data_IF_500968996984
#
_entry.id   IF_500968996984
#
_cell.length_a   1.000
_cell.length_b   1.000
_cell.length_c   1.000
_cell.angle_alpha   90.00
_cell.angle_beta   90.00
_cell.angle_gamma   90.00
#
_symmetry.space_group_name_H-M   'P 1'
#
loop_
_entity.id
_entity.type
_entity.pdbx_description
1 polymer ?
#
# COMPACT_ATOMS: atom_id res chain seq x y z
N UNK A 1 -23.07 -6.83 -7.96
CA UNK A 1 -22.54 -5.73 -7.08
C UNK A 1 -21.28 -5.75 -5.54
N UNK A 2 -20.26 -5.37 -5.80
CA UNK A 2 -19.51 -5.75 -4.53
C UNK A 2 -20.17 -5.39 -3.14
N UNK A 3 -21.54 -4.38 -3.00
CA UNK A 3 -22.13 -4.49 -1.67
C UNK A 3 -22.46 -6.18 -1.32
N UNK A 4 -22.23 -6.71 -2.00
CA UNK A 4 -23.69 -8.44 -2.07
C UNK A 4 -22.74 -8.93 -1.56
N UNK A 5 -21.01 -9.21 -1.88
CA UNK A 5 -19.64 -9.81 -1.52
C UNK A 5 -19.78 -9.76 -0.31
N UNK A 6 -19.93 -8.07 0.59
CA UNK A 6 -19.71 -8.24 2.18
C UNK A 6 -21.21 -8.20 3.03
N UNK A 7 -22.15 -8.03 2.39
CA UNK A 7 -23.51 -7.91 2.71
C UNK A 7 -23.83 -6.66 3.12
N UNK A 8 -23.43 -5.30 2.48
CA UNK A 8 -23.73 -4.43 3.17
C UNK A 8 -25.12 -4.03 3.07
N UNK A 9 -26.02 -3.78 4.10
CA UNK A 9 -27.07 -3.10 3.85
C UNK A 9 -27.42 -1.65 4.54
N UNK A 10 -26.46 -1.58 4.97
CA UNK A 10 -26.61 -0.24 5.06
C UNK A 10 -25.36 1.22 5.06
N UNK A 11 -25.73 2.54 4.90
CA UNK A 11 -24.59 3.46 4.21
C UNK A 11 -24.60 4.95 5.42
N UNK A 12 -23.24 5.20 5.36
CA UNK A 12 -22.58 5.05 4.76
C UNK A 12 -21.69 3.18 5.30
N UNK A 13 -20.91 2.36 4.52
CA UNK A 13 -20.31 1.19 5.25
C UNK A 13 -18.62 1.23 4.51
N UNK A 14 -17.81 1.15 5.42
CA UNK A 14 -16.54 0.66 4.93
C UNK A 14 -16.67 -0.46 5.19
N UNK A 15 -15.36 -1.56 4.58
CA UNK A 15 -14.69 -2.82 4.53
C UNK A 15 -13.42 -2.39 4.31
N UNK A 16 -12.90 -3.06 5.92
CA UNK A 16 -11.19 -3.07 5.81
C UNK A 16 -10.53 -4.79 5.34
N UNK A 17 -9.66 -4.67 4.60
CA UNK A 17 -9.22 -5.70 4.21
C UNK A 17 -9.78 -6.62 3.76
N UNK A 18 -11.37 -6.56 3.40
CA UNK A 18 -12.31 -7.24 2.74
C UNK A 18 -12.60 -8.32 4.20
N UNK A 19 -12.13 -8.23 5.46
CA UNK A 19 -12.64 -9.22 7.09
C UNK A 19 -13.32 -8.39 7.66
N UNK A 20 -13.87 -6.82 7.56
CA UNK A 20 -13.75 -5.91 8.93
C UNK A 20 -14.84 -5.26 8.30
N UNK A 21 -16.11 -4.98 8.46
CA UNK A 21 -17.41 -4.40 8.37
C UNK A 21 -17.78 -3.49 9.08
N UNK A 22 -17.38 -2.18 9.03
CA UNK A 22 -17.66 -1.02 9.64
C UNK A 22 -18.69 -0.04 9.28
N UNK A 23 -20.02 0.00 9.93
CA UNK A 23 -21.19 0.33 9.44
C UNK A 23 -21.08 2.06 10.38
N UNK A 24 -21.61 2.96 9.60
CA UNK A 24 -22.16 4.94 9.85
C UNK A 24 -20.99 5.13 9.97
N UNK A 25 -21.23 6.84 9.40
CA UNK A 25 -19.90 7.65 9.14
C UNK A 25 -20.83 9.07 10.45
N UNK A 26 -19.60 9.70 10.37
CA UNK A 26 -19.77 11.06 11.20
C UNK A 26 -21.21 11.89 11.19
N UNK A 27 -21.50 12.41 12.16
CA UNK A 27 -22.95 13.32 11.71
C UNK A 27 -22.53 14.35 11.90
N UNK A 28 -23.02 15.34 10.24
CA UNK A 28 -22.49 16.57 9.83
C UNK A 28 -21.32 16.60 8.62
N UNK A 29 -20.69 15.27 8.55
CA UNK A 29 -19.80 14.90 8.05
C UNK A 29 -18.63 15.23 8.51
N UNK A 30 -18.37 15.12 9.58
CA UNK A 30 -16.81 15.25 10.56
C UNK A 30 -16.56 14.06 11.07
N UNK A 31 -15.84 13.51 9.52
CA UNK A 31 -14.77 11.99 9.34
C UNK A 31 -14.00 12.36 10.13
N UNK A 32 -13.12 13.26 10.74
CA UNK A 32 -12.18 13.47 11.82
C UNK A 32 -12.67 13.07 13.39
N UNK A 33 -13.81 13.28 13.47
CA UNK A 33 -14.41 12.83 14.97
C UNK A 33 -14.47 11.66 15.29
N UNK A 34 -14.43 10.09 13.85
CA UNK A 34 -14.39 8.96 13.91
C UNK A 34 -13.10 8.38 13.99
N UNK A 35 -12.41 9.35 13.70
CA UNK A 35 -10.87 8.70 12.74
C UNK A 35 -10.31 8.08 13.99
N UNK A 36 -10.67 8.25 15.33
CA UNK A 36 -10.00 6.97 16.64
C UNK A 36 -10.46 5.78 16.49
N UNK A 37 -11.67 5.46 16.19
CA UNK A 37 -11.72 4.08 15.93
C UNK A 37 -11.39 3.41 14.67
N UNK A 38 -11.24 3.97 13.77
CA UNK A 38 -10.30 3.88 12.11
C UNK A 38 -8.76 3.77 12.51
N UNK A 39 -8.41 3.65 13.73
CA UNK A 39 -7.08 4.04 14.27
C UNK A 39 -6.68 2.73 14.82
N UNK A 40 -7.65 2.70 15.57
CA UNK A 40 -7.50 1.02 15.63
C UNK A 40 -7.87 -0.43 14.88
N UNK A 41 -8.46 0.40 14.20
CA UNK A 41 -8.70 -1.09 12.74
C UNK A 41 -7.32 -0.83 11.98
N UNK A 42 -7.00 0.18 12.07
CA UNK A 42 -5.65 0.64 10.98
C UNK A 42 -4.62 -0.52 11.65
N UNK A 43 -4.32 -0.39 13.02
CA UNK A 43 -3.63 -0.91 13.83
C UNK A 43 -3.95 -2.58 14.06
N UNK A 44 -4.58 -2.99 13.63
CA UNK A 44 -5.02 -4.65 13.38
C UNK A 44 -4.80 -5.19 12.60
N UNK A 45 -4.55 -3.64 11.32
CA UNK A 45 -4.47 -4.37 9.72
C UNK A 45 -3.50 -3.81 8.58
N UNK A 46 -2.76 -2.95 9.36
CA UNK A 46 -1.37 -2.40 8.45
C UNK A 46 -0.29 -2.96 8.32
N UNK A 47 0.32 -4.10 9.06
CA UNK A 47 1.28 -4.67 9.09
C UNK A 47 1.05 -6.03 8.95
N UNK A 48 0.39 -6.72 8.12
CA UNK A 48 -0.17 -8.13 7.92
C UNK A 48 0.43 -8.23 6.62
N UNK A 49 1.59 -9.40 6.67
CA UNK A 49 2.40 -9.67 5.97
C UNK A 49 2.30 -10.53 4.57
N UNK A 50 2.59 -9.73 3.60
CA UNK A 50 1.54 -10.45 2.24
C UNK A 50 2.87 -11.13 0.88
N UNK A 51 2.26 -12.27 0.81
CA UNK A 51 3.21 -13.23 -0.14
C UNK A 51 3.24 -12.84 -1.29
N UNK A 52 2.67 -11.54 -2.04
CA UNK A 52 2.31 -10.90 -3.12
C UNK A 52 3.06 -9.50 -3.15
N UNK A 53 4.03 -9.05 -3.76
CA UNK A 53 3.72 -8.17 -4.49
C UNK A 53 3.43 -7.59 -5.79
N UNK A 54 3.00 -6.39 -6.44
CA UNK A 54 2.06 -5.63 -7.20
C UNK A 54 2.81 -4.85 -8.10
N UNK A 55 3.11 -4.96 -9.09
CA UNK A 55 3.64 -3.70 -10.19
C UNK A 55 2.33 -3.35 -10.70
N UNK A 56 2.21 -2.05 -11.24
CA UNK A 56 1.73 -1.44 -12.29
C UNK A 56 2.51 -0.83 -13.40
N UNK A 57 2.10 -0.70 -14.59
CA UNK A 57 3.26 -0.54 -15.99
C UNK A 57 2.00 -0.41 -17.12
N UNK A 58 2.66 0.88 -17.58
CA UNK A 58 2.03 1.34 -18.82
C UNK A 58 2.19 2.56 -19.36
N UNK A 59 1.55 3.30 -20.00
CA UNK A 59 1.81 4.11 -21.11
C UNK A 59 0.17 4.74 -21.32
N UNK A 60 0.78 6.33 -21.10
CA UNK A 60 -0.24 7.25 -20.61
C UNK A 60 0.13 9.05 -21.40
N UNK A 61 -0.42 8.99 -22.43
CA UNK A 61 -0.08 10.54 -23.18
C UNK A 61 -1.60 11.41 -22.51
N UNK A 62 -1.08 12.61 -22.01
CA UNK A 62 -2.40 13.37 -21.43
C UNK A 62 -2.83 13.85 -22.59
N UNK A 63 -4.00 13.52 -22.76
CA UNK A 63 -4.81 13.91 -23.87
C UNK A 63 -5.62 12.62 -24.68
N UNK A 64 -5.18 11.27 -24.30
CA UNK A 64 -5.67 10.49 -24.87
C UNK A 64 -6.90 9.53 -24.09
N UNK A 65 -7.53 8.90 -24.90
CA UNK A 65 -9.13 8.35 -23.95
C UNK A 65 -8.87 7.13 -23.91
N UNK A 66 -7.61 6.49 -23.77
CA UNK A 66 -7.59 5.11 -23.61
C UNK A 66 -6.28 5.17 -22.96
N UNK A 67 -6.62 4.35 -21.92
CA UNK A 67 -5.03 3.99 -20.79
C UNK A 67 -5.10 2.29 -21.21
N UNK A 68 -3.41 1.99 -21.87
CA UNK A 68 -3.08 0.42 -21.93
C UNK A 68 -2.40 0.58 -20.50
N UNK A 69 -2.43 -0.47 -19.57
CA UNK A 69 -1.43 -0.83 -18.73
C UNK A 69 -1.50 -2.48 -18.45
N UNK A 70 -0.28 -3.22 -18.01
CA UNK A 70 -0.46 -4.16 -17.28
C UNK A 70 -0.36 -4.12 -15.72
N UNK A 71 -0.92 -5.13 -14.80
CA UNK A 71 -0.52 -5.46 -13.78
C UNK A 71 -0.27 -6.89 -12.86
N UNK A 72 1.65 -7.14 -12.57
CA UNK A 72 2.51 -7.92 -12.84
C UNK A 72 2.00 -7.93 -10.68
N UNK A 73 1.84 -9.50 -10.79
CA UNK A 73 1.88 -10.19 -9.62
C UNK A 73 3.05 -10.66 -9.07
N UNK A 74 3.68 -10.51 -8.27
CA UNK A 74 4.92 -11.28 -8.06
C UNK A 74 4.86 -12.26 -6.76
N UNK A 75 5.05 -13.44 -6.55
CA UNK A 75 5.33 -14.17 -5.04
C UNK A 75 6.66 -13.66 -4.46
N UNK A 76 6.50 -13.09 -3.78
CA UNK A 76 7.44 -12.44 -2.38
C UNK A 76 8.37 -14.21 -1.74
N UNK A 77 9.92 -13.98 -2.23
CA UNK A 77 10.76 -15.00 -1.99
C UNK A 77 11.24 -14.79 -0.43
N UNK A 78 10.99 -13.90 0.10
CA UNK A 78 11.35 -13.69 2.06
C UNK A 78 10.53 -14.20 2.67
N UNK A 79 8.79 -14.79 2.10
CA UNK A 79 7.81 -14.22 2.98
C UNK A 79 7.50 -16.10 3.19
N UNK A 80 7.25 -16.30 1.75
CA UNK A 80 6.65 -18.43 1.83
C UNK A 80 7.42 -18.55 0.70
N UNK A 81 8.01 -19.97 0.83
CA UNK A 81 8.29 -21.10 -0.08
C UNK A 81 7.00 -21.51 -1.50
N UNK A 82 5.51 -21.04 -0.99
CA UNK A 82 4.79 -21.98 -1.23
C UNK A 82 3.21 -20.79 -0.72
N UNK A 83 3.00 -20.72 -1.84
CA UNK A 83 1.13 -19.70 -1.86
C UNK A 83 0.08 -20.24 -1.66
N UNK A 84 -0.70 -20.67 -0.73
CA UNK A 84 -2.22 -20.88 -1.50
C UNK A 84 -2.51 -19.86 -2.15
N UNK A 85 -2.78 -19.95 -3.57
CA UNK A 85 -3.49 -19.25 -4.45
C UNK A 85 -5.21 -19.50 -5.05
N UNK A 86 -5.45 -20.65 -3.86
CA UNK A 86 -6.93 -20.97 -4.28
C UNK A 86 -7.99 -19.85 -3.82
N UNK A 87 -9.25 -19.57 -5.28
CA UNK A 87 -9.92 -18.54 -5.04
C UNK A 87 -9.17 -17.21 -5.46
N UNK A 88 -8.03 -17.29 -5.38
CA UNK A 88 -7.39 -15.52 -5.44
C UNK A 88 -6.92 -15.16 -6.75
N UNK A 89 -7.66 -13.73 -7.00
CA UNK A 89 -7.61 -12.70 -8.14
C UNK A 89 -6.73 -11.70 -8.48
N UNK A 90 -6.85 -10.95 -8.60
CA UNK A 90 -6.32 -9.79 -9.13
C UNK A 90 -7.34 -9.14 -9.51
N UNK A 91 -7.52 -8.33 -8.50
CA UNK A 91 -8.90 -7.27 -9.10
C UNK A 91 -8.36 -5.59 -9.17
N UNK A 92 -9.16 -5.42 -10.41
CA UNK A 92 -8.25 -3.86 -11.06
C UNK A 92 -9.62 -2.51 -11.01
N UNK A 93 -9.37 -1.31 -11.10
CA UNK A 93 -10.48 -0.52 -10.93
C UNK A 93 -9.45 0.69 -11.38
N UNK A 94 -10.36 1.61 -12.29
CA UNK A 94 -10.03 2.82 -12.61
C UNK A 94 -10.91 3.84 -11.56
N UNK A 95 -9.94 4.63 -10.68
CA UNK A 95 -10.24 5.25 -9.59
C UNK A 95 -10.19 6.74 -10.42
N UNK A 96 -10.56 7.44 -9.76
CA UNK A 96 -10.76 9.29 -10.04
C UNK A 96 -11.22 9.44 -8.46
N UNK A 97 -10.15 10.70 -8.19
CA UNK A 97 -9.71 11.19 -7.11
C UNK A 97 -10.42 12.84 -7.59
N UNK A 98 -10.55 13.46 -5.56
CA UNK A 98 -11.07 15.04 -6.03
C UNK A 98 -12.28 15.34 -6.87
N UNK A 99 -13.06 14.84 -6.74
CA UNK A 99 -14.57 15.44 -7.50
C UNK A 99 -15.17 16.01 -6.92
N UNK A 100 -14.99 17.40 -7.38
CA UNK A 100 -16.22 18.53 -6.59
C UNK A 100 -17.71 18.36 -6.99
N UNK A 101 -18.45 17.93 -5.49
CA UNK A 101 -19.59 17.30 -5.57
C UNK A 101 -20.01 17.98 -4.63
N UNK A 102 -21.42 18.57 -4.82
CA UNK A 102 -22.62 18.94 -3.57
C UNK A 102 -23.05 17.54 -3.19
N UNK A 103 -22.81 17.63 -1.14
CA UNK A 103 -23.12 16.18 -0.27
C UNK A 103 -24.34 16.85 0.30
N UNK A 104 -25.40 16.19 -0.33
CA UNK A 104 -26.76 17.02 0.11
C UNK A 104 -27.26 16.67 1.41
N UNK A 105 -26.80 15.55 2.38
CA UNK A 105 -26.72 15.43 3.32
C UNK A 105 -26.40 16.60 4.43
N UNK A 106 -25.22 17.20 4.20
CA UNK A 106 -24.66 18.06 5.44
C UNK A 106 -24.40 19.76 4.51
N UNK A 107 -25.20 19.45 3.15
CA UNK A 107 -25.62 20.86 2.30
C UNK A 107 -24.48 21.66 2.17
N UNK A 108 -23.52 20.95 1.85
CA UNK A 108 -21.97 21.41 1.26
C UNK A 108 -21.28 21.04 0.13
N UNK A 109 -20.34 21.89 -0.33
CA UNK A 109 -19.52 21.16 -1.47
C UNK A 109 -18.18 20.43 -0.87
N UNK A 110 -18.05 19.61 -0.88
CA UNK A 110 -16.89 18.59 -0.74
C UNK A 110 -15.73 18.01 -1.92
N UNK A 111 -14.66 17.56 -1.86
CA UNK A 111 -13.76 16.75 -2.84
C UNK A 111 -14.34 15.38 -2.86
N UNK A 112 -14.73 14.71 -3.67
CA UNK A 112 -15.18 13.25 -3.02
C UNK A 112 -13.69 12.29 -3.69
N UNK A 113 -13.13 12.46 -2.40
CA UNK A 113 -11.79 11.36 -2.72
C UNK A 113 -11.95 9.56 -3.17
N UNK A 114 -11.09 9.61 -4.03
CA UNK A 114 -11.12 7.68 -4.91
C UNK A 114 -11.98 7.17 -5.08
N UNK A 115 -13.01 7.62 -5.83
CA UNK A 115 -14.15 6.93 -6.44
C UNK A 115 -13.84 6.17 -7.86
N UNK A 116 -14.47 5.08 -7.51
CA UNK A 116 -14.18 3.91 -8.00
C UNK A 116 -15.45 4.57 -9.79
N UNK A 117 -14.60 4.23 -11.04
CA UNK A 117 -15.20 4.94 -12.16
C UNK A 117 -15.20 3.58 -12.76
N UNK A 118 -14.95 2.90 -12.64
CA UNK A 118 -14.97 1.29 -13.48
C UNK A 118 -14.12 0.31 -12.58
N UNK A 119 -14.70 -0.84 -12.72
CA UNK A 119 -14.41 -2.00 -12.44
C UNK A 119 -14.03 -3.57 -13.36
N UNK A 120 -12.53 -2.99 -13.21
CA UNK A 120 -12.27 -3.50 -15.07
C UNK A 120 -12.60 -5.05 -15.25
N UNK A 121 -12.09 -5.92 -13.89
CA UNK A 121 -12.31 -7.28 -13.82
C UNK A 121 -13.42 -7.89 -13.19
N UNK A 122 -14.73 -6.49 -13.61
CA UNK A 122 -15.70 -7.23 -12.67
C UNK A 122 -16.66 -8.41 -13.40
N UNK A 123 -16.31 -8.56 -14.80
CA UNK A 123 -17.30 -9.84 -15.55
C UNK A 123 -16.16 -10.66 -14.92
N UNK A 124 -16.56 -12.04 -15.52
CA UNK A 124 -16.07 -13.49 -15.58
C UNK A 124 -14.98 -13.49 -16.85
N UNK A 125 -15.33 -12.89 -17.66
CA UNK A 125 -14.31 -12.29 -18.81
C UNK A 125 -12.94 -12.10 -18.75
N UNK A 126 -13.37 -10.98 -18.17
CA UNK A 126 -12.00 -10.01 -17.36
C UNK A 126 -11.55 -10.22 -16.01
N UNK A 127 -11.88 -11.32 -15.32
CA UNK A 127 -10.95 -11.92 -14.54
C UNK A 127 -9.24 -12.54 -14.23
N UNK A 128 -9.11 -12.26 -13.12
CA UNK A 128 -7.66 -12.60 -13.12
C UNK A 128 -7.17 -13.21 -12.12
N UNK A 129 -7.21 -15.00 -12.54
CA UNK A 129 -7.09 -15.75 -11.56
C UNK A 129 -5.64 -16.08 -11.34
N UNK A 130 -4.91 -15.75 -10.14
CA UNK A 130 -3.55 -16.10 -10.37
C UNK A 130 -3.18 -17.43 -10.49
N UNK A 131 -2.65 -17.67 -11.20
CA UNK A 131 -1.67 -19.23 -11.40
C UNK A 131 -0.47 -19.36 -10.94
N UNK A 132 0.01 -18.50 -10.33
CA UNK A 132 1.53 -18.69 -9.90
C UNK A 132 1.58 -19.06 -8.65
N UNK A 133 2.41 -19.78 -7.61
CA UNK A 133 2.45 -20.17 -6.45
C UNK A 133 3.67 -20.11 -6.01
N UNK A 134 4.82 -20.52 -6.58
CA UNK A 134 6.05 -20.72 -6.06
C UNK A 134 6.54 -19.07 -6.11
N UNK A 135 7.44 -18.82 -5.14
CA UNK A 135 8.59 -17.96 -4.55
C UNK A 135 8.90 -17.49 -5.55
N UNK A 136 9.02 -16.73 -5.91
CA UNK A 136 9.63 -15.77 -7.49
C UNK A 136 9.11 -15.80 -8.48
N UNK A 137 8.71 -16.64 -8.57
CA UNK A 137 7.41 -16.70 -10.45
C UNK A 137 6.51 -15.61 -10.29
N UNK A 138 6.26 -15.04 -11.20
CA UNK A 138 5.25 -13.71 -11.37
C UNK A 138 4.37 -14.01 -12.44
N UNK A 139 3.28 -12.90 -13.17
CA UNK A 139 2.20 -12.96 -13.43
C UNK A 139 1.99 -11.80 -14.00
N UNK A 140 1.47 -11.60 -15.32
CA UNK A 140 1.29 -10.36 -15.65
C UNK A 140 0.29 -10.69 -16.52
N UNK A 141 -0.94 -9.44 -16.15
CA UNK A 141 -2.56 -9.04 -16.38
C UNK A 141 -2.40 -7.56 -17.31
N UNK A 142 -2.51 -7.88 -18.76
CA UNK A 142 -2.78 -6.97 -19.36
C UNK A 142 -4.07 -5.94 -19.32
N UNK A 143 -4.49 -5.00 -19.58
CA UNK A 143 -5.76 -4.21 -19.47
C UNK A 143 -6.08 -3.07 -20.27
N UNK A 144 -6.73 -2.23 -20.91
CA UNK A 144 -7.15 -1.33 -21.24
C UNK A 144 -8.58 -0.34 -20.96
N UNK A 145 -8.63 0.97 -20.09
CA UNK A 145 -9.40 1.26 -19.88
C UNK A 145 -9.61 2.79 -20.61
N UNK A 146 -11.05 2.82 -21.26
CA UNK A 146 -11.30 3.92 -21.97
C UNK A 146 -12.08 4.93 -21.12
N UNK A 147 -11.20 5.96 -21.05
CA UNK A 147 -11.44 7.07 -20.36
C UNK A 147 -12.55 7.97 -20.92
N UNK A 148 -13.24 8.26 -19.56
CA UNK A 148 -14.72 9.29 -20.82
C UNK A 148 -13.82 11.21 -20.40
N UNK A 149 -14.77 11.88 -21.41
CA UNK A 149 -14.83 13.13 -21.60
C UNK A 149 -15.24 13.98 -19.91
N UNK A 150 -16.13 12.83 -19.33
CA UNK A 150 -17.05 13.63 -18.00
C UNK A 150 -15.66 13.64 -16.84
N UNK A 151 -14.50 13.29 -17.25
CA UNK A 151 -13.31 12.55 -15.83
C UNK A 151 -12.03 13.58 -16.02
N UNK A 152 -11.62 13.70 -14.74
CA UNK A 152 -10.47 14.76 -14.99
C UNK A 152 -9.40 13.67 -14.87
N UNK A 153 -8.82 13.44 -16.11
CA UNK A 153 -7.73 12.47 -16.72
C UNK A 153 -6.44 12.49 -15.56
N UNK A 154 -5.93 13.83 -14.90
CA UNK A 154 -4.74 14.22 -14.24
C UNK A 154 -5.17 13.40 -12.85
N UNK A 155 -6.32 13.36 -12.37
CA UNK A 155 -7.10 12.91 -11.36
C UNK A 155 -7.52 10.96 -11.16
N UNK A 156 -6.96 10.57 -12.32
CA UNK A 156 -7.37 8.89 -12.86
C UNK A 156 -6.14 8.23 -12.35
N UNK A 157 -6.44 7.06 -11.12
CA UNK A 157 -5.49 6.03 -10.79
C UNK A 157 -6.36 4.78 -10.94
N UNK A 158 -5.24 3.57 -11.42
CA UNK A 158 -5.11 2.44 -11.40
C UNK A 158 -4.81 1.64 -9.71
N UNK A 159 -6.11 1.00 -9.40
CA UNK A 159 -6.49 0.61 -8.33
C UNK A 159 -5.94 -1.33 -8.56
N UNK A 160 -4.98 -1.82 -7.90
CA UNK A 160 -4.77 -3.45 -7.90
C UNK A 160 -5.07 -3.89 -6.83
N UNK A 161 -5.64 -4.85 -6.61
CA UNK A 161 -5.85 -5.54 -5.19
C UNK A 161 -5.79 -7.43 -5.61
N UNK A 162 -4.91 -7.50 -4.40
CA UNK A 162 -4.96 -9.45 -4.33
C UNK A 162 -6.39 -9.60 -3.91
N UNK A 163 -7.09 -10.02 -4.07
CA UNK A 163 -8.12 -10.82 -3.27
C UNK A 163 -8.51 -12.15 -3.38
N UNK A 164 -8.66 -12.57 -2.24
CA UNK A 164 -9.39 -14.02 -2.26
C UNK A 164 -10.81 -14.18 -1.74
N UNK A 165 -11.70 -14.79 -2.65
CA UNK A 165 -12.59 -14.97 -2.92
C UNK A 165 -13.35 -16.34 -2.38
N UNK A 166 -14.46 -16.20 -0.98
CA UNK A 166 -14.45 -17.48 -0.27
C UNK A 166 -15.80 -17.83 -0.73
N UNK A 167 -16.68 -18.38 0.47
CA UNK A 167 -18.35 -18.28 -0.01
C UNK A 167 -18.90 -16.66 0.15
N UNK A 168 -20.19 -16.49 -0.48
CA UNK A 168 -20.82 -15.63 -0.02
C UNK A 168 -21.59 -15.62 1.18
N UNK A 169 -21.10 -14.23 1.49
CA UNK A 169 -21.58 -13.79 2.95
C UNK A 169 -20.18 -13.86 4.02
N UNK A 170 -19.27 -14.92 3.53
CA UNK A 170 -18.01 -14.58 3.82
C UNK A 170 -17.04 -13.69 3.98
N UNK A 171 -15.62 -13.79 4.83
CA UNK A 171 -14.88 -12.25 4.33
C UNK A 171 -14.06 -13.06 3.31
N UNK A 172 -13.77 -12.03 2.30
CA UNK A 172 -13.23 -11.49 1.55
C UNK A 172 -11.58 -10.90 1.38
N UNK A 173 -10.79 -11.55 2.17
CA UNK A 173 -9.39 -10.85 2.35
C UNK A 173 -8.56 -10.55 0.92
N UNK A 174 -8.54 -8.86 1.18
CA UNK A 174 -7.79 -8.36 0.44
C UNK A 174 -6.28 -8.07 1.27
N UNK A 175 -4.81 -9.17 0.79
CA UNK A 175 -3.89 -9.38 1.08
C UNK A 175 -2.89 -8.45 0.79
N UNK A 176 -2.92 -8.14 -0.75
CA UNK A 176 -2.20 -7.17 -1.53
C UNK A 176 -3.04 -5.97 -2.03
N UNK A 177 -2.17 -4.57 -1.94
CA UNK A 177 -3.16 -3.58 -2.86
C UNK A 177 -2.31 -2.55 -3.09
N UNK A 178 -2.51 -1.71 -4.31
CA UNK A 178 -0.98 -1.31 -4.82
C UNK A 178 -2.05 -0.26 -6.13
N UNK A 179 -1.45 1.02 -6.04
CA UNK A 179 -2.10 2.31 -6.49
C UNK A 179 -1.04 2.89 -7.61
N UNK A 180 -1.16 3.58 -8.96
CA UNK A 180 -0.60 4.18 -9.67
C UNK A 180 -1.50 5.22 -10.30
N UNK A 181 -0.70 6.84 -10.29
CA UNK A 181 -1.60 7.53 -11.47
C UNK A 181 -1.38 7.43 -12.62
N UNK A 182 -1.96 7.00 -13.43
CA UNK A 182 -2.14 7.01 -15.00
C UNK A 182 -1.08 7.70 -15.17
N UNK A 183 -0.62 9.00 -14.95
CA UNK A 183 0.06 9.61 -16.10
C UNK A 183 2.10 9.35 -15.39
N UNK A 184 2.09 8.60 -14.56
CA UNK A 184 2.75 7.92 -13.68
C UNK A 184 3.19 6.74 -13.89
N UNK A 185 2.93 5.73 -15.07
CA UNK A 185 2.91 4.89 -15.27
C UNK A 185 3.90 4.06 -16.12
N UNK A 186 4.88 4.67 -16.17
CA UNK A 186 6.23 4.38 -17.32
C UNK A 186 6.70 3.45 -16.59
N UNK A 187 7.04 2.16 -16.67
CA UNK A 187 7.65 1.14 -15.63
C UNK A 187 9.22 1.51 -15.47
N UNK A 188 10.36 2.17 -15.90
CA UNK A 188 10.89 2.35 -16.10
C UNK A 188 11.67 3.75 -16.31
N UNK A 189 10.82 4.46 -15.23
CA UNK A 189 10.83 6.19 -15.37
C UNK A 189 12.88 6.63 -15.22
N UNK A 190 13.49 6.26 -15.04
CA UNK A 190 15.46 6.69 -14.89
C UNK A 190 16.09 5.65 -15.88
N UNK A 191 15.39 4.81 -16.47
CA UNK A 191 15.78 3.96 -18.00
C UNK A 191 16.88 3.24 -17.80
N UNK A 192 17.01 2.62 -16.13
CA UNK A 192 17.92 1.36 -15.84
C UNK A 192 17.66 0.05 -16.28
N UNK A 193 16.78 -0.24 -16.74
CA UNK A 193 15.97 -1.63 -17.47
C UNK A 193 15.85 -2.42 -16.58
N UNK A 194 15.53 -1.93 -15.12
CA UNK A 194 14.48 -2.36 -14.63
C UNK A 194 13.35 -1.91 -14.37
N UNK A 195 12.25 -2.47 -13.44
CA UNK A 195 11.10 -1.61 -13.40
C UNK A 195 10.61 -1.87 -12.02
N UNK A 196 9.75 -1.26 -11.71
CA UNK A 196 9.29 -0.57 -9.81
C UNK A 196 9.37 -1.95 -9.33
N UNK A 197 8.91 -3.82 -9.72
CA UNK A 197 9.01 -4.40 -8.62
C UNK A 197 10.33 -4.77 -8.26
N UNK A 198 11.66 -4.75 -9.51
CA UNK A 198 12.86 -4.96 -9.15
C UNK A 198 13.59 -4.06 -8.92
N UNK A 199 13.52 -2.49 -8.84
CA UNK A 199 14.17 -1.34 -8.84
C UNK A 199 14.30 -0.61 -7.23
N UNK A 200 14.96 -0.69 -6.65
CA UNK A 200 15.34 -0.43 -5.54
C UNK A 200 15.39 1.04 -4.93
N UNK A 201 15.97 2.03 -6.27
CA UNK A 201 15.89 3.37 -6.80
C UNK A 201 15.07 3.69 -7.77
N UNK A 202 13.81 3.67 -7.68
CA UNK A 202 12.77 4.10 -9.14
C UNK A 202 12.58 5.15 -9.77
N UNK A 203 13.61 6.34 -9.59
CA UNK A 203 13.84 7.46 -9.96
C UNK A 203 16.02 7.93 -10.36
N UNK A 204 16.15 7.26 -10.07
CA UNK A 204 17.80 7.02 -9.70
C UNK A 204 18.26 6.02 -10.62
N UNK A 205 19.04 6.11 -12.00
CA UNK A 205 19.82 5.41 -12.26
C UNK A 205 21.10 4.36 -11.70
N UNK A 206 20.53 3.08 -11.51
CA UNK A 206 21.11 2.38 -10.44
C UNK A 206 21.00 0.62 -11.01
N UNK A 207 21.24 0.37 -12.45
CA UNK A 207 21.36 -1.27 -12.68
C UNK A 207 22.63 -2.19 -12.12
N UNK A 208 22.98 -2.20 -10.96
CA UNK A 208 23.88 -2.53 -10.14
C UNK A 208 22.95 -3.23 -9.27
N UNK A 209 22.03 -2.57 -9.20
CA UNK A 209 20.83 -2.33 -7.25
C UNK A 209 21.97 -2.91 -6.13
N UNK A 210 23.17 -1.91 -5.99
CA UNK A 210 23.58 -2.09 -4.57
C UNK A 210 22.85 -1.58 -3.65
N UNK A 211 22.66 -2.30 -2.87
CA UNK A 211 22.25 -2.07 -1.41
C UNK A 211 22.60 -2.57 -0.42
N UNK A 212 24.13 -1.81 0.34
CA UNK A 212 24.69 -2.62 0.92
C UNK A 212 24.75 -2.81 2.35
N UNK A 213 23.17 -2.22 2.87
CA UNK A 213 22.50 -2.17 3.94
C UNK A 213 20.91 -2.91 4.20
N UNK A 214 20.75 -3.20 2.86
CA UNK A 214 19.61 -3.97 2.75
C UNK A 214 18.64 -3.35 3.58
N UNK A 215 18.03 -2.39 3.07
CA UNK A 215 16.89 -1.66 3.69
C UNK A 215 15.89 -1.52 2.09
N UNK A 216 15.93 -2.00 1.32
CA UNK A 216 15.36 -2.03 0.02
C UNK A 216 15.71 -0.59 -0.37
N UNK A 217 16.14 0.53 -0.07
CA UNK A 217 16.76 1.68 -0.98
C UNK A 217 17.99 1.61 -1.10
N UNK A 218 18.30 1.77 -2.84
CA UNK A 218 19.96 1.11 -3.39
C UNK A 218 20.65 2.39 -2.85
N UNK A 219 21.88 2.12 -2.81
CA UNK A 219 22.84 2.75 -2.22
C UNK A 219 22.92 4.58 -3.09
N UNK A 220 22.33 4.54 -4.49
CA UNK A 220 22.51 5.72 -5.53
C UNK A 220 20.99 6.34 -4.74
N UNK A 221 19.94 5.89 -3.67
CA UNK A 221 19.34 6.99 -4.03
C UNK A 221 18.69 6.86 -2.32
N UNK A 222 19.60 6.03 -1.16
CA UNK A 222 20.03 6.08 -0.17
C UNK A 222 19.93 7.53 0.51
N UNK A 223 19.23 7.79 1.17
CA UNK A 223 19.57 9.23 1.79
C UNK A 223 20.19 9.00 3.52
N UNK A 224 20.60 7.51 3.64
CA UNK A 224 20.81 7.64 5.23
C UNK A 224 22.56 6.61 5.54
N UNK A 225 22.98 6.96 3.96
CA UNK A 225 24.71 7.05 3.96
C UNK A 225 24.87 5.30 4.51
N UNK A 226 23.98 4.09 3.91
CA UNK A 226 24.51 2.84 4.63
C UNK A 226 24.12 2.68 6.11
N UNK A 227 23.03 3.39 6.17
CA UNK A 227 22.13 2.98 7.56
C UNK A 227 20.88 1.70 7.87
N UNK A 228 20.63 1.12 7.98
CA UNK A 228 19.28 0.45 7.41
C UNK A 228 18.35 1.18 8.55
N UNK A 229 17.37 1.88 7.58
CA UNK A 229 16.58 3.01 7.90
C UNK A 229 14.90 2.10 7.85
N UNK A 230 14.88 0.98 8.46
CA UNK A 230 13.78 0.35 8.74
C UNK A 230 12.83 1.11 9.96
N UNK A 231 11.17 0.94 9.91
CA UNK A 231 10.34 1.05 10.85
C UNK A 231 10.98 0.38 11.75
N UNK A 232 10.78 1.27 12.85
CA UNK A 232 11.31 0.05 14.30
C UNK A 232 12.86 0.44 14.51
N UNK A 233 13.72 0.23 13.39
CA UNK A 233 15.10 0.32 14.37
C UNK A 233 15.73 1.78 13.83
N UNK A 234 15.18 2.14 15.50
CA UNK A 234 15.19 3.64 15.83
C UNK A 234 16.71 3.96 16.06
N UNK A 235 17.80 2.71 16.48
CA UNK A 235 19.08 3.56 16.92
C UNK A 235 19.91 2.93 15.53
N UNK A 236 19.42 2.56 14.26
CA UNK A 236 19.90 2.16 12.96
C UNK A 236 20.53 1.13 13.39
N UNK A 237 20.49 -0.07 14.16
CA UNK A 237 21.29 -1.13 14.05
C UNK A 237 21.25 -2.18 13.51
N UNK A 238 22.12 -3.01 13.08
CA UNK A 238 21.75 -4.23 12.21
C UNK A 238 23.44 -5.27 12.85
N UNK A 239 22.78 -6.30 12.26
CA UNK A 239 23.80 -7.66 12.45
C UNK A 239 23.88 -8.40 11.32
N UNK A 240 25.37 -9.37 11.61
CA UNK A 240 25.60 -9.99 10.35
C UNK A 240 25.91 -9.56 8.88
N UNK A 241 26.47 -10.51 7.86
CA UNK A 241 26.50 -10.06 6.47
C UNK A 241 25.39 -9.64 5.98
N UNK A 242 23.90 -9.82 6.14
CA UNK A 242 22.80 -9.91 5.71
C UNK A 242 21.89 -8.32 6.19
N UNK A 243 22.46 -7.99 6.97
CA UNK A 243 22.43 -6.51 7.68
C UNK A 243 21.17 -6.42 8.42
N UNK A 244 20.97 -7.81 9.01
CA UNK A 244 19.60 -7.89 9.99
C UNK A 244 19.55 -7.02 10.83
N UNK A 245 18.06 -6.35 10.38
CA UNK A 245 17.60 -5.28 11.77
C UNK A 245 17.31 -5.32 13.25
N UNK A 246 17.61 -4.77 14.31
CA UNK A 246 17.34 -5.78 15.24
C UNK A 246 16.72 -4.61 16.15
N UNK A 247 15.41 -4.73 15.83
CA UNK A 247 14.35 -4.11 16.58
C UNK A 247 13.67 -4.96 18.00
N UNK A 248 14.76 -3.77 18.91
CA UNK A 248 14.67 -4.33 20.13
C UNK A 248 14.84 -3.06 21.02
N UNK A 249 14.61 -3.53 22.28
CA UNK A 249 14.88 -2.52 23.92
C UNK A 249 15.72 -1.69 23.81
N UNK A 250 16.83 -1.69 22.80
CA UNK A 250 17.57 -0.21 22.24
C UNK A 250 16.96 0.27 21.29
N UNK A 251 16.30 0.26 21.07
CA UNK A 251 15.47 1.03 19.79
C UNK A 251 14.16 2.06 20.61
N UNK A 252 13.50 0.87 21.63
CA UNK A 252 12.33 1.46 22.89
C UNK A 252 13.63 2.75 23.55
N UNK A 253 14.33 2.63 23.94
CA UNK A 253 15.32 3.38 24.37
C UNK A 253 15.91 4.68 23.84
N UNK A 254 16.10 4.64 22.15
CA UNK A 254 16.15 5.40 21.44
C UNK A 254 15.32 6.31 21.54
N UNK A 255 13.94 5.78 20.94
CA UNK A 255 12.57 6.46 20.64
C UNK A 255 12.40 7.67 22.04
N UNK A 256 12.62 6.64 23.12
CA UNK A 256 12.30 7.52 24.40
C UNK A 256 12.99 8.47 24.34
N UNK A 257 14.21 8.62 24.43
CA UNK A 257 15.36 9.84 24.32
C UNK A 257 15.21 10.72 23.47
N UNK A 258 14.29 10.04 21.89
CA UNK A 258 14.18 11.45 21.24
C UNK A 258 13.25 12.23 21.41
N UNK A 259 11.90 11.81 22.11
CA UNK A 259 10.76 12.15 22.62
C UNK A 259 10.87 13.23 24.04
N UNK A 260 12.21 12.57 24.61
CA UNK A 260 11.96 13.76 25.92
C UNK A 260 13.29 14.78 25.25
N UNK A 261 13.83 14.88 23.97
CA UNK A 261 14.72 15.89 23.50
C UNK A 261 16.07 15.57 24.24
N UNK A 262 16.20 14.30 25.11
CA UNK A 262 17.69 14.01 25.49
C UNK A 262 18.50 12.85 24.64
N UNK A 263 19.11 13.47 24.00
CA UNK A 263 19.62 12.35 22.71
C UNK A 263 20.72 12.58 21.98
N UNK A 264 20.26 11.56 20.55
CA UNK A 264 20.87 12.30 19.19
C UNK A 264 19.86 12.90 18.74
N UNK A 265 20.32 13.47 18.39
CA UNK A 265 19.49 14.59 17.40
C UNK A 265 18.64 13.37 15.96
N UNK A 266 17.20 14.20 15.90
CA UNK A 266 16.63 13.47 15.07
C UNK A 266 17.28 13.69 13.40
N UNK A 267 17.77 12.00 13.41
CA UNK A 267 18.24 11.98 11.76
C UNK A 267 16.95 12.27 10.80
N UNK A 268 17.20 12.82 9.65
CA UNK A 268 15.86 12.37 8.66
C UNK A 268 15.95 10.70 8.00
N UNK A 269 16.64 9.93 8.76
CA UNK A 269 16.98 9.13 8.31
C UNK A 269 16.50 7.68 9.75
N UNK A 270 15.75 8.49 10.80
CA UNK A 270 15.22 7.52 11.58
C UNK A 270 13.54 7.02 11.30
N UNK A 271 13.34 6.44 10.98
CA UNK A 271 11.54 5.96 10.72
C UNK A 271 10.94 5.63 12.01
N UNK A 272 10.73 6.72 12.62
CA UNK A 272 10.34 6.82 14.22
C UNK A 272 8.52 6.89 14.27
N UNK A 273 7.52 7.22 13.15
CA UNK A 273 6.22 7.08 12.96
C UNK A 273 6.25 6.31 13.03
N UNK A 274 6.11 5.21 14.18
CA UNK A 274 5.56 3.75 14.22
C UNK A 274 4.09 3.94 13.75
N UNK A 275 3.17 4.84 13.54
CA UNK A 275 1.72 4.59 13.09
C UNK A 275 1.98 5.76 12.08
N UNK A 276 2.76 6.01 11.19
CA UNK A 276 2.45 6.98 10.25
C UNK A 276 1.73 7.82 10.25
N UNK A 277 1.09 8.37 11.22
CA UNK A 277 0.17 9.37 11.00
C UNK A 277 0.80 11.12 10.83
N UNK A 278 1.98 11.01 10.77
CA UNK A 278 2.45 12.47 10.86
C UNK A 278 3.17 12.77 11.79
N UNK A 279 2.55 12.23 13.47
CA UNK A 279 3.15 12.57 14.82
C UNK A 279 3.64 11.82 15.29
N UNK A 280 4.91 12.58 15.31
CA UNK A 280 6.38 11.71 16.43
C UNK A 280 5.57 11.74 18.12
N UNK A 281 5.35 10.49 18.57
CA UNK A 281 4.48 10.86 19.80
C UNK A 281 4.90 9.35 20.96
N UNK A 282 4.37 10.20 22.15
CA UNK A 282 4.07 8.60 23.11
C UNK A 282 3.29 7.18 22.32
N UNK A 283 2.73 7.40 21.52
CA UNK A 283 2.24 6.33 21.48
C UNK A 283 2.61 5.38 20.03
N UNK A 284 3.61 6.52 19.51
CA UNK A 284 4.38 5.58 18.61
C UNK A 284 5.51 5.06 19.47
N UNK A 285 6.10 5.32 20.90
CA UNK A 285 6.47 4.26 21.55
C UNK A 285 6.14 3.21 22.35
N UNK A 286 4.82 3.26 22.72
CA UNK A 286 3.86 2.10 22.92
C UNK A 286 3.84 1.51 21.73
N UNK A 287 3.79 1.30 20.32
CA UNK A 287 3.74 0.45 19.42
C UNK A 287 5.10 -0.13 19.44
N UNK A 288 6.08 0.72 19.30
CA UNK A 288 7.35 -0.17 19.21
C UNK A 288 7.72 -0.88 20.29
N UNK A 289 7.21 -0.29 21.13
CA UNK A 289 7.05 -1.54 22.60
C UNK A 289 6.89 -3.08 22.67
N UNK A 290 5.30 -2.98 21.91
CA UNK A 290 4.34 -4.31 21.32
C UNK A 290 5.21 -4.44 20.29
N UNK A 291 6.10 -4.02 19.24
CA UNK A 291 6.81 -5.00 18.35
C UNK A 291 8.31 -5.62 19.14
N UNK A 292 9.14 -4.91 19.80
CA UNK A 292 10.26 -5.86 20.13
C UNK A 292 9.23 -6.80 21.28
N UNK A 293 7.96 -6.48 22.00
CA UNK A 293 7.25 -7.52 22.92
C UNK A 293 6.96 -8.88 22.13
N UNK A 294 6.77 -8.69 20.54
CA UNK A 294 6.62 -9.82 20.09
C UNK A 294 7.41 -10.63 19.48
N UNK A 295 9.05 -10.11 19.35
CA UNK A 295 10.04 -10.66 18.90
C UNK A 295 10.81 -9.93 18.07
N UNK A 296 10.36 -8.68 17.87
CA UNK A 296 11.55 -8.06 17.12
C UNK A 296 11.56 -8.36 15.62
#
# INVERSE_FOLDING_TARGET
MRAGLYGVNAYPTTVWNGVHNQVGGASGGNWESIYPGYLELYHEHYDLPSAFRLGISGEYEPGDNEVNFSVEILIDNDIDTTVNIENTYVEVFAVEDNIYSFWGSIGQWHNARNVARRYVTKSEANKNPVSVSEAGQSEIFEHNVLLSDAWEHSNIKIVAIVQQFQSEGSDHPITQAQTRNINNLDPDPDGDELTYLYDNCHYVYNPGQEDADGDEYGDACDACNGLVNIQGNVDLDAHGENFTPIIGVADVLALSDLLDGSGLPPNDCQSIDMLEDGTINNFDLIVLVDVVMAGG
#
